data_IF_533194740622
#
_entry.id   IF_533194740622
#
_cell.length_a   1.000
_cell.length_b   1.000
_cell.length_c   1.000
_cell.angle_alpha   90.00
_cell.angle_beta   90.00
_cell.angle_gamma   90.00
#
_symmetry.space_group_name_H-M   'P 1'
#
loop_
_entity.id
_entity.type
_entity.pdbx_description
1 polymer ?
#
# COMPACT_ATOMS: atom_id res chain seq x y z
N UNK A 1 -0.10 5.11 11.38
CA UNK A 1 -0.43 5.39 9.87
C UNK A 1 0.08 5.45 8.72
N UNK A 2 -0.07 5.22 8.01
CA UNK A 2 0.63 5.09 6.36
C UNK A 2 0.71 6.15 5.87
N UNK A 3 1.88 6.62 4.81
CA UNK A 3 1.39 7.66 4.19
C UNK A 3 1.91 7.21 2.84
N UNK A 4 1.56 7.56 1.50
CA UNK A 4 1.50 6.99 0.27
C UNK A 4 2.28 8.56 -0.38
N UNK A 5 3.80 8.28 -0.83
CA UNK A 5 4.75 9.35 -1.43
C UNK A 5 5.27 9.12 -2.56
N UNK A 6 5.25 9.98 -3.71
CA UNK A 6 5.50 9.63 -4.72
C UNK A 6 7.23 10.91 -4.85
N UNK A 7 7.92 10.00 -5.59
CA UNK A 7 9.13 10.77 -5.63
C UNK A 7 9.88 10.58 -7.26
N UNK A 8 10.20 11.44 -7.44
CA UNK A 8 11.18 11.52 -9.00
C UNK A 8 12.22 11.50 -8.86
N UNK A 9 12.86 10.88 -9.48
CA UNK A 9 14.37 10.30 -9.47
C UNK A 9 14.62 10.06 -10.89
N UNK A 10 16.08 10.91 -11.61
CA UNK A 10 16.87 11.17 -13.14
C UNK A 10 17.87 9.52 -12.66
N UNK A 11 17.32 8.84 -13.67
CA UNK A 11 18.09 7.52 -14.17
C UNK A 11 18.65 7.62 -15.60
N UNK A 12 19.83 7.31 -15.44
CA UNK A 12 20.72 6.90 -16.82
C UNK A 12 20.81 5.91 -17.35
N UNK A 13 20.06 5.87 -18.74
CA UNK A 13 20.14 4.65 -19.32
C UNK A 13 21.74 4.13 -20.08
N UNK A 14 21.54 3.09 -20.67
CA UNK A 14 22.48 2.88 -21.02
C UNK A 14 23.05 3.64 -22.14
N UNK A 15 22.62 4.20 -23.05
CA UNK A 15 22.94 5.04 -23.92
C UNK A 15 23.23 6.53 -23.19
N UNK A 16 23.58 6.31 -22.00
CA UNK A 16 24.51 7.75 -21.18
C UNK A 16 22.85 9.20 -20.90
N UNK A 17 21.90 8.87 -21.72
CA UNK A 17 20.58 10.03 -21.53
C UNK A 17 19.99 9.54 -20.03
N UNK A 18 19.97 10.99 -19.81
CA UNK A 18 19.21 11.04 -18.13
C UNK A 18 17.76 10.82 -18.53
N UNK A 19 16.72 10.36 -17.61
CA UNK A 19 15.47 10.04 -17.70
C UNK A 19 14.68 10.14 -16.28
N UNK A 20 13.94 11.07 -16.37
CA UNK A 20 13.21 11.72 -15.36
C UNK A 20 12.39 10.40 -14.72
N UNK A 21 11.77 9.60 -13.66
CA UNK A 21 10.68 8.60 -13.50
C UNK A 21 10.46 8.93 -11.89
N UNK A 22 9.07 8.72 -11.81
CA UNK A 22 8.72 8.58 -10.83
C UNK A 22 8.29 7.14 -10.05
N UNK A 23 8.99 7.41 -8.87
CA UNK A 23 8.36 6.09 -7.45
C UNK A 23 7.84 5.87 -6.65
N UNK A 24 7.00 5.27 -6.46
CA UNK A 24 5.97 5.30 -5.17
C UNK A 24 6.29 4.46 -4.25
N UNK A 25 6.41 5.02 -3.12
CA UNK A 25 6.18 3.87 -1.47
C UNK A 25 4.88 4.15 -0.38
N UNK A 26 4.99 3.74 0.38
CA UNK A 26 4.07 3.28 1.55
C UNK A 26 5.57 3.92 2.50
N UNK A 27 5.02 4.54 4.15
CA UNK A 27 6.33 5.08 4.31
C UNK A 27 5.07 4.72 5.70
N UNK A 28 5.70 4.01 6.71
CA UNK A 28 5.11 3.80 8.05
C UNK A 28 5.56 4.31 9.21
N UNK A 29 4.74 4.30 10.48
CA UNK A 29 5.10 5.22 11.31
C UNK A 29 5.34 6.27 11.32
N UNK A 30 4.58 7.25 10.75
CA UNK A 30 4.75 8.75 10.65
C UNK A 30 3.14 9.36 11.05
N UNK A 31 3.13 10.19 12.01
CA UNK A 31 1.76 10.61 11.93
C UNK A 31 1.59 11.89 10.85
N UNK A 32 2.88 12.73 10.66
CA UNK A 32 3.04 14.22 9.64
C UNK A 32 3.76 13.77 8.56
N UNK A 33 2.84 14.51 7.99
CA UNK A 33 3.38 15.05 6.18
C UNK A 33 5.10 15.10 6.22
N UNK A 34 5.38 15.98 7.01
CA UNK A 34 7.18 16.26 6.85
C UNK A 34 7.85 15.51 7.30
N UNK A 35 7.04 14.51 8.50
CA UNK A 35 8.29 12.96 8.80
C UNK A 35 8.43 12.15 7.40
N UNK A 36 7.39 12.03 6.66
CA UNK A 36 7.28 10.91 5.50
C UNK A 36 8.06 11.95 4.34
N UNK A 37 7.99 12.69 4.32
CA UNK A 37 9.09 13.32 3.49
C UNK A 37 10.47 13.34 3.67
N UNK A 38 10.57 14.11 4.96
CA UNK A 38 11.83 13.48 5.67
C UNK A 38 12.87 12.19 5.29
N UNK A 39 11.83 11.13 5.62
CA UNK A 39 12.32 10.14 5.02
C UNK A 39 12.58 9.35 4.22
N UNK A 40 11.89 9.64 3.06
CA UNK A 40 11.85 9.49 1.31
C UNK A 40 12.92 10.41 1.50
N UNK A 41 13.13 11.38 1.95
CA UNK A 41 14.79 12.28 1.39
C UNK A 41 16.08 11.50 1.92
N UNK A 42 15.88 10.80 3.05
CA UNK A 42 16.73 10.01 3.64
C UNK A 42 17.18 8.62 2.62
N UNK A 43 15.78 8.03 2.33
CA UNK A 43 16.08 6.83 1.70
C UNK A 43 16.61 7.52 0.40
N UNK A 44 16.87 8.31 -0.59
CA UNK A 44 17.43 8.59 -1.82
C UNK A 44 18.94 9.12 -1.37
N UNK A 45 19.21 9.67 -0.26
CA UNK A 45 20.51 10.77 0.25
C UNK A 45 20.57 11.81 -0.61
N UNK A 46 19.08 12.36 -0.46
CA UNK A 46 18.80 13.53 -0.94
C UNK A 46 19.40 13.44 -2.80
N UNK A 47 18.83 12.67 -3.26
CA UNK A 47 18.86 12.41 -4.62
C UNK A 47 17.38 12.47 -5.20
N UNK A 48 16.51 13.11 -4.77
CA UNK A 48 14.98 12.59 -5.03
C UNK A 48 14.47 14.50 -5.01
N UNK A 49 13.60 14.16 -5.98
CA UNK A 49 12.68 15.61 -5.19
C UNK A 49 11.16 14.47 -4.62
N UNK A 50 10.15 14.65 -3.59
CA UNK A 50 9.35 14.28 -3.43
C UNK A 50 7.78 14.93 -3.94
N UNK A 51 7.21 14.72 -4.82
CA UNK A 51 6.74 15.66 -5.70
C UNK A 51 4.74 15.29 -5.26
N UNK A 52 4.46 14.73 -4.20
CA UNK A 52 3.41 14.42 -3.49
C UNK A 52 3.29 13.26 -2.01
N UNK A 53 2.75 14.03 -1.15
CA UNK A 53 2.62 13.23 -0.48
C UNK A 53 0.97 12.73 0.07
N UNK A 54 0.28 11.68 0.48
CA UNK A 54 -0.92 11.85 0.49
C UNK A 54 -1.02 10.57 1.92
N UNK A 55 -1.96 11.12 2.96
CA UNK A 55 -2.55 9.72 3.77
C UNK A 55 -3.37 8.62 3.09
N UNK A 56 -2.40 7.63 3.45
CA UNK A 56 -3.07 6.59 2.94
C UNK A 56 -4.56 5.97 3.62
N UNK A 57 -5.18 5.29 2.48
CA UNK A 57 -6.33 4.30 3.31
C UNK A 57 -6.16 3.32 3.43
N UNK A 58 -5.00 2.48 3.38
CA UNK A 58 -4.59 1.06 3.62
C UNK A 58 -4.18 1.17 5.43
N UNK A 59 -5.60 -0.11 5.67
CA UNK A 59 -5.11 0.13 7.12
C UNK A 59 -4.04 -0.18 7.69
N UNK A 60 -3.62 -1.50 7.35
CA UNK A 60 -2.41 -2.21 7.41
C UNK A 60 -2.60 -3.76 6.19
N UNK A 61 -0.98 -3.99 6.48
CA UNK A 61 -0.41 -4.99 5.66
C UNK A 61 -0.81 -6.45 6.49
N UNK A 62 -1.06 -7.07 5.36
CA UNK A 62 -1.42 -8.86 5.96
C UNK A 62 -0.13 -9.31 5.80
N UNK A 63 0.59 -9.25 4.79
CA UNK A 63 1.93 -10.04 5.17
C UNK A 63 2.82 -8.89 4.42
N UNK A 64 4.05 -9.89 4.82
CA UNK A 64 5.33 -9.23 4.24
C UNK A 64 6.16 -9.54 3.19
N UNK A 65 6.96 -8.76 2.44
CA UNK A 65 7.66 -9.42 1.68
C UNK A 65 8.05 -10.56 1.89
N UNK A 66 8.58 -11.75 0.76
CA UNK A 66 9.40 -12.83 1.07
C UNK A 66 10.31 -12.74 -0.49
N UNK A 67 9.26 -12.51 -1.46
CA UNK A 67 10.67 -12.69 -2.91
C UNK A 67 10.16 -11.08 -2.97
N UNK A 68 11.65 -10.96 -4.21
CA UNK A 68 11.62 -9.77 -4.90
C UNK A 68 10.49 -9.38 -6.16
N UNK A 69 10.13 -10.61 -6.40
CA UNK A 69 9.39 -10.73 -7.71
C UNK A 69 7.60 -10.84 -7.28
N UNK A 70 7.86 -10.42 -5.81
CA UNK A 70 6.55 -10.08 -5.33
C UNK A 70 5.93 -8.75 -5.16
N UNK A 71 4.59 -7.92 -5.97
CA UNK A 71 4.08 -6.92 -6.21
C UNK A 71 3.42 -5.97 -4.58
N UNK A 72 2.97 -4.83 -4.90
CA UNK A 72 2.26 -4.64 -3.78
C UNK A 72 1.03 -4.48 -4.07
N UNK A 73 0.05 -5.50 -4.02
CA UNK A 73 -1.73 -4.93 -3.77
C UNK A 73 -2.44 -4.51 -2.88
N UNK A 74 -3.70 -3.96 -3.02
CA UNK A 74 -4.60 -3.50 -2.30
C UNK A 74 -5.61 -4.04 -2.54
N UNK A 75 -6.22 -4.60 -1.44
CA UNK A 75 -7.80 -5.43 -1.09
C UNK A 75 -8.73 -4.26 -0.19
N UNK A 76 -9.66 -4.20 -1.06
CA UNK A 76 -10.70 -3.24 -0.59
C UNK A 76 -11.96 -3.97 0.12
N UNK A 77 -12.08 -4.19 1.49
CA UNK A 77 -12.91 -5.27 2.36
C UNK A 77 -14.17 -4.84 2.08
N UNK A 78 -15.29 -5.14 2.50
CA UNK A 78 -16.49 -4.48 3.18
C UNK A 78 -16.67 -5.60 4.18
N UNK A 79 -16.99 -5.07 5.21
CA UNK A 79 -17.14 -5.32 6.90
C UNK A 79 -18.55 -4.84 6.92
N UNK A 80 -19.62 -5.80 7.44
CA UNK A 80 -20.40 -6.00 7.98
C UNK A 80 -20.74 -6.26 9.38
N UNK A 81 -21.38 -5.15 10.24
CA UNK A 81 -21.74 -5.21 11.57
C UNK A 81 -23.01 -5.00 11.62
N UNK A 82 -23.69 -5.87 12.61
CA UNK A 82 -25.16 -5.28 13.06
C UNK A 82 -24.74 -4.90 14.66
N UNK A 83 -25.59 -3.91 14.66
CA UNK A 83 -24.97 -3.28 16.35
C UNK A 83 -26.36 -3.92 16.75
N UNK A 84 -26.61 -3.52 17.92
CA UNK A 84 -27.19 -3.83 19.32
C UNK A 84 -28.97 -4.04 19.54
N UNK A 85 -29.13 -2.32 18.66
CA UNK A 85 -30.54 -2.62 18.24
C UNK A 85 -30.79 -3.48 16.66
N UNK A 86 -30.06 -3.88 16.24
CA UNK A 86 -30.37 -4.72 14.61
C UNK A 86 -30.43 -4.27 13.56
N UNK A 87 -29.52 -2.78 13.38
CA UNK A 87 -29.44 -2.15 12.51
C UNK A 87 -28.06 -3.16 11.98
N UNK A 88 -28.39 -3.28 11.22
CA UNK A 88 -26.80 -3.28 10.16
C UNK A 88 -25.92 -2.23 9.44
N UNK A 89 -24.90 -2.56 9.57
CA UNK A 89 -23.56 -1.73 9.06
C UNK A 89 -22.51 -1.52 8.23
N UNK A 90 -22.70 -1.49 7.16
CA UNK A 90 -21.62 -1.69 6.12
C UNK A 90 -20.17 -0.64 6.30
N UNK A 91 -19.36 -1.08 6.43
CA UNK A 91 -18.14 -0.38 6.15
C UNK A 91 -16.48 -1.00 5.59
N UNK A 92 -16.20 -0.39 4.44
CA UNK A 92 -15.27 -0.60 3.68
C UNK A 92 -13.79 -0.05 4.13
N UNK A 93 -12.55 -0.85 4.11
CA UNK A 93 -11.67 -0.64 4.50
C UNK A 93 -10.70 -1.64 3.10
N UNK A 94 -9.22 -0.97 3.37
CA UNK A 94 -8.55 -0.99 2.60
C UNK A 94 -7.03 -1.50 3.79
N UNK A 95 -6.46 -3.06 3.05
CA UNK A 95 -5.80 -3.75 3.29
C UNK A 95 -4.90 -3.51 1.91
N UNK A 96 -3.20 -3.71 2.34
CA UNK A 96 -1.63 -4.29 1.63
C UNK A 96 -1.55 -5.69 1.81
N UNK A 97 -1.07 -5.85 0.47
CA UNK A 97 -0.39 -7.72 0.76
C UNK A 97 0.85 -7.45 -0.64
N UNK A 98 1.50 -7.94 -0.04
CA UNK A 98 2.66 -8.59 -1.07
C UNK A 98 2.67 -9.77 -2.10
N UNK A 99 2.63 -10.06 -3.13
CA UNK A 99 2.02 -11.12 -3.77
C UNK A 99 2.56 -10.98 -5.55
N UNK A 100 2.99 -12.23 -5.78
CA UNK A 100 3.40 -12.41 -6.98
C UNK A 100 2.61 -12.44 -8.28
N UNK A 101 0.93 -12.68 -8.12
CA UNK A 101 -0.19 -12.17 -8.93
C UNK A 101 -1.20 -12.37 -8.16
N UNK A 102 -2.24 -11.67 -8.68
CA UNK A 102 -3.82 -11.84 -8.71
C UNK A 102 -4.32 -13.14 -7.81
N UNK A 103 -4.16 -14.18 -8.78
CA UNK A 103 -4.95 -15.26 -7.90
C UNK A 103 -4.22 -15.45 -6.68
N UNK A 104 -2.77 -15.48 -6.13
CA UNK A 104 -2.07 -15.44 -4.72
C UNK A 104 -2.67 -14.45 -4.30
N UNK A 105 -2.93 -13.20 -4.40
CA UNK A 105 -3.43 -12.08 -3.31
C UNK A 105 -4.66 -12.10 -3.30
N UNK A 106 -5.65 -13.15 -4.20
CA UNK A 106 -6.81 -13.12 -4.27
C UNK A 106 -6.91 -13.98 -3.13
N UNK A 107 -6.12 -15.11 -2.95
CA UNK A 107 -6.15 -16.41 -1.79
C UNK A 107 -5.63 -16.10 -0.72
N UNK A 108 -4.73 -15.21 -0.53
CA UNK A 108 -4.16 -14.75 0.86
C UNK A 108 -5.32 -13.89 1.48
N UNK A 109 -5.71 -12.64 0.58
CA UNK A 109 -6.57 -12.24 1.32
C UNK A 109 -8.01 -12.98 1.61
N UNK A 110 -8.32 -14.02 1.20
CA UNK A 110 -9.55 -14.85 1.48
C UNK A 110 -9.17 -15.30 2.78
N UNK A 111 -8.31 -15.69 2.88
CA UNK A 111 -7.21 -16.28 4.01
C UNK A 111 -7.59 -15.64 5.46
N UNK A 112 -6.80 -14.19 5.04
CA UNK A 112 -7.37 -12.94 6.19
C UNK A 112 -8.53 -12.73 6.64
N UNK A 113 -9.77 -12.65 6.03
CA UNK A 113 -11.20 -12.66 5.86
C UNK A 113 -11.44 -13.86 6.67
N UNK A 114 -11.46 -15.20 6.98
CA UNK A 114 -11.28 -16.18 7.25
C UNK A 114 -11.45 -15.89 9.15
N UNK A 115 -9.95 -15.30 9.25
CA UNK A 115 -9.84 -14.81 10.61
C UNK A 115 -10.23 -13.73 11.36
N UNK A 116 -11.56 -13.01 10.65
CA UNK A 116 -12.08 -12.42 11.11
C UNK A 116 -13.29 -12.72 11.82
N UNK A 117 -13.99 -12.21 12.93
CA UNK A 117 -15.44 -12.12 13.56
C UNK A 117 -16.92 -11.90 12.81
N UNK A 118 -16.47 -10.95 11.78
CA UNK A 118 -17.74 -10.56 11.19
C UNK A 118 -17.62 -10.71 9.73
N UNK A 119 -18.67 -10.65 9.13
CA UNK A 119 -19.37 -11.07 7.65
C UNK A 119 -18.22 -10.12 7.11
N UNK A 120 -17.60 -10.41 5.95
CA UNK A 120 -16.76 -10.15 5.71
C UNK A 120 -16.83 -9.93 3.71
N UNK A 121 -16.71 -8.98 2.82
CA UNK A 121 -16.98 -9.42 1.31
C UNK A 121 -15.44 -8.75 0.92
N UNK A 122 -14.84 -9.45 -0.14
CA UNK A 122 -13.92 -9.13 -0.75
C UNK A 122 -14.66 -8.19 -1.86
N UNK A 123 -14.13 -6.58 -1.94
CA UNK A 123 -14.89 -5.57 -3.50
C UNK A 123 -14.55 -5.61 -4.41
N UNK A 124 -12.76 -5.49 -4.13
CA UNK A 124 -11.79 -5.69 -4.92
C UNK A 124 -10.59 -5.95 -5.19
N UNK A 125 -9.75 -6.59 -5.60
CA UNK A 125 -8.51 -6.42 -5.47
C UNK A 125 -7.35 -5.88 -6.21
N UNK A 126 -6.47 -5.06 -6.24
CA UNK A 126 -5.80 -5.06 -7.52
C UNK A 126 -3.99 -4.55 -7.15
N UNK A 127 -3.70 -4.77 -8.00
CA UNK A 127 -1.91 -4.24 -8.26
C UNK A 127 -1.79 -2.71 -8.36
N UNK A 128 -0.79 -2.23 -7.30
CA UNK A 128 -0.63 -1.00 -7.70
C UNK A 128 1.13 -1.02 -8.10
N UNK A 129 1.49 0.31 -8.05
CA UNK A 129 2.55 0.49 -8.93
C UNK A 129 3.60 1.01 -7.72
N UNK A 130 2.98 0.51 -6.33
CA UNK A 130 4.27 1.25 -4.85
C UNK A 130 4.99 -0.24 -4.97
N UNK A 131 6.42 0.49 -4.65
CA UNK A 131 7.45 -0.58 -4.59
C UNK A 131 8.17 -1.16 -3.38
N UNK A 132 7.67 -0.34 -2.53
CA UNK A 132 8.14 -0.62 -1.00
C UNK A 132 7.22 0.21 0.00
N UNK A 133 7.36 -0.46 1.37
CA UNK A 133 7.50 -0.09 2.69
C UNK A 133 8.56 0.61 3.38
N UNK A 134 8.84 1.54 3.53
CA UNK A 134 9.55 2.06 4.17
C UNK A 134 9.46 2.64 5.55
#
# INVERSE_FOLDING_TARGET
MFFEVTSKIVKTNEKGQDKEISEKFFVDNCEFFAEAEARMIEYYNNENNVVAIKASKVREFINKREDEEQDIYIAVIEDTFISDDGESKKTKYEVGLFSVDISTANKTTHEYMKQGLNDMELVKIYKTKFLEII
#
